data_IF_859281581977
#
_entry.id   IF_859281581977
#
_cell.length_a   1.000
_cell.length_b   1.000
_cell.length_c   1.000
_cell.angle_alpha   90.00
_cell.angle_beta   90.00
_cell.angle_gamma   90.00
#
_symmetry.space_group_name_H-M   'P 1'
#
loop_
_entity.id
_entity.type
_entity.pdbx_description
1 polymer ?
#
# COMPACT_ATOMS: atom_id res chain seq x y z
N UNK A 1 -7.34 14.05 2.71
CA UNK A 1 -5.90 14.82 2.24
C UNK A 1 -4.95 14.10 1.82
N UNK A 2 -4.22 14.25 0.53
CA UNK A 2 -3.21 14.05 0.09
C UNK A 2 -2.05 15.04 0.39
N UNK A 3 -0.71 15.09 0.25
CA UNK A 3 0.73 15.69 0.22
C UNK A 3 1.00 15.27 -0.82
N UNK A 4 1.33 16.76 -1.82
CA UNK A 4 2.26 16.72 -3.42
C UNK A 4 3.93 17.38 -2.37
N UNK A 5 4.54 16.04 -2.88
CA UNK A 5 6.44 16.62 -3.04
C UNK A 5 6.19 17.28 -3.78
N UNK A 6 7.86 17.88 -3.58
CA UNK A 6 8.07 19.04 -4.38
C UNK A 6 8.66 18.16 -5.77
N UNK A 7 9.19 18.85 -7.02
CA UNK A 7 9.02 18.21 -8.32
C UNK A 7 11.11 17.86 -8.13
N UNK A 8 11.64 16.70 -8.12
CA UNK A 8 12.83 17.14 -8.48
C UNK A 8 13.31 17.17 -9.90
N UNK A 9 14.86 17.62 -10.47
CA UNK A 9 15.06 17.50 -11.53
C UNK A 9 14.58 16.30 -12.49
N UNK A 10 14.69 16.62 -13.96
CA UNK A 10 14.70 15.65 -14.65
C UNK A 10 16.00 14.47 -14.69
N UNK A 11 16.00 13.63 -15.02
CA UNK A 11 17.56 12.75 -14.89
C UNK A 11 18.23 12.26 -13.42
N UNK A 12 17.26 12.30 -12.38
CA UNK A 12 17.99 12.48 -11.09
C UNK A 12 18.12 10.71 -10.96
N UNK A 13 17.82 9.54 -11.75
CA UNK A 13 18.27 8.15 -12.17
C UNK A 13 19.60 8.11 -12.80
N UNK A 14 20.78 9.20 -13.03
CA UNK A 14 22.17 9.15 -13.32
C UNK A 14 22.76 8.93 -12.63
N UNK A 15 22.52 9.59 -11.10
CA UNK A 15 22.90 9.15 -9.21
C UNK A 15 22.13 8.04 -8.99
N UNK A 16 21.20 7.12 -9.61
CA UNK A 16 21.37 5.54 -9.11
C UNK A 16 22.73 5.15 -8.83
N UNK A 17 22.83 4.81 -7.25
CA UNK A 17 23.93 4.25 -6.99
C UNK A 17 23.52 2.91 -5.54
N UNK A 18 23.87 1.70 -5.60
CA UNK A 18 23.07 1.21 -4.53
C UNK A 18 24.71 1.27 -3.41
N UNK A 19 23.95 1.44 -2.33
CA UNK A 19 25.11 1.29 -0.58
C UNK A 19 24.55 0.42 0.28
N UNK A 20 25.10 -0.26 0.58
CA UNK A 20 24.51 -1.08 1.88
C UNK A 20 25.18 -1.09 3.06
N UNK A 21 24.98 -1.62 4.52
CA UNK A 21 25.45 -1.74 5.39
C UNK A 21 24.91 -3.00 6.41
N UNK A 22 25.35 -3.54 7.75
CA UNK A 22 25.30 -4.84 7.86
C UNK A 22 24.76 -4.81 9.19
N UNK A 23 24.22 -3.49 9.63
CA UNK A 23 23.49 -3.45 10.39
C UNK A 23 22.04 -2.72 10.23
N UNK A 24 21.19 -2.35 11.38
CA UNK A 24 20.63 -1.39 11.06
C UNK A 24 20.45 -0.34 10.45
N UNK A 25 20.47 0.29 9.29
CA UNK A 25 20.64 1.55 9.06
C UNK A 25 19.69 2.54 9.59
N UNK A 26 20.48 3.97 9.86
CA UNK A 26 19.83 4.98 10.80
C UNK A 26 18.88 5.93 10.21
N UNK A 27 17.97 6.31 11.54
CA UNK A 27 16.96 7.39 11.06
C UNK A 27 17.79 8.45 10.34
N UNK A 28 17.49 9.21 9.29
CA UNK A 28 18.30 10.07 9.05
C UNK A 28 16.96 11.23 9.22
N UNK A 29 15.82 11.33 9.04
CA UNK A 29 14.75 12.43 9.21
C UNK A 29 13.48 12.12 10.12
N UNK A 30 13.09 13.28 11.05
CA UNK A 30 12.04 12.86 12.23
C UNK A 30 12.39 12.12 13.20
N UNK A 31 13.94 12.41 13.28
CA UNK A 31 14.20 11.58 14.30
C UNK A 31 13.13 11.45 15.91
N UNK A 32 12.71 12.76 16.45
CA UNK A 32 11.84 12.78 17.03
C UNK A 32 10.49 12.01 17.39
N UNK A 33 10.17 11.75 16.24
CA UNK A 33 8.60 11.07 16.01
C UNK A 33 9.09 9.33 15.80
N UNK A 34 10.40 9.34 15.01
CA UNK A 34 10.86 8.18 14.68
C UNK A 34 10.81 7.21 16.27
N UNK A 35 11.57 8.00 17.03
CA UNK A 35 11.97 7.20 18.49
C UNK A 35 10.10 6.99 19.29
N UNK A 36 9.59 8.07 19.40
CA UNK A 36 8.33 8.09 19.95
C UNK A 36 7.20 6.90 19.11
N UNK A 37 6.97 7.18 18.28
CA UNK A 37 6.40 6.06 17.32
C UNK A 37 7.09 4.57 17.93
N UNK A 38 7.84 4.36 17.76
CA UNK A 38 8.49 2.61 17.59
C UNK A 38 8.97 2.56 19.04
N UNK A 39 8.45 3.12 20.60
CA UNK A 39 8.28 3.14 22.05
C UNK A 39 7.05 2.81 22.04
N UNK A 40 5.70 3.42 21.28
CA UNK A 40 4.91 3.27 21.30
C UNK A 40 4.06 2.06 21.08
N UNK A 41 4.82 1.56 20.07
CA UNK A 41 4.41 0.80 18.68
C UNK A 41 5.02 -0.98 19.74
N UNK A 42 6.18 -0.73 20.62
CA UNK A 42 6.80 -1.79 21.23
C UNK A 42 5.95 -2.55 22.56
N UNK A 43 4.91 -1.38 23.22
CA UNK A 43 3.93 -1.75 23.76
C UNK A 43 3.05 -2.56 23.50
N UNK A 44 2.34 -2.37 21.47
CA UNK A 44 1.71 -3.32 21.57
C UNK A 44 2.33 -4.57 21.50
N UNK A 45 3.23 -5.09 21.57
CA UNK A 45 3.97 -6.53 21.14
C UNK A 45 3.64 -7.34 22.52
N UNK A 46 3.42 -6.82 23.85
CA UNK A 46 3.28 -7.28 24.96
C UNK A 46 1.24 -8.04 24.95
N UNK A 47 1.08 -7.16 24.37
CA UNK A 47 -0.37 -6.95 23.99
C UNK A 47 -1.41 -7.90 23.14
N UNK A 48 -0.70 -8.20 22.38
CA UNK A 48 -1.37 -8.13 20.99
C UNK A 48 -2.74 -8.77 20.54
N UNK A 49 -3.34 -9.76 21.39
CA UNK A 49 -4.30 -10.56 21.24
C UNK A 49 -5.62 -9.72 22.00
N UNK A 50 -4.95 -8.80 22.60
CA UNK A 50 -6.22 -7.94 23.18
C UNK A 50 -5.85 -6.64 21.91
N UNK A 51 -4.76 -6.12 21.47
CA UNK A 51 -4.83 -5.32 20.64
C UNK A 51 -5.81 -5.24 19.45
N UNK A 52 -5.47 -6.58 19.32
CA UNK A 52 -6.51 -7.01 17.89
C UNK A 52 -8.17 -7.03 18.20
N UNK A 53 -8.75 -6.87 18.98
CA UNK A 53 -9.46 -6.84 19.63
C UNK A 53 -10.14 -5.36 19.76
N UNK A 54 -9.49 -4.70 20.29
CA UNK A 54 -9.60 -2.95 20.47
C UNK A 54 -9.38 -1.76 19.37
N UNK A 55 -8.37 -2.20 18.51
CA UNK A 55 -8.27 -1.53 17.38
C UNK A 55 -8.93 -1.42 16.50
N UNK A 56 -10.01 -2.68 16.42
CA UNK A 56 -11.66 -2.60 15.63
C UNK A 56 -12.04 -1.46 16.23
N UNK A 57 -12.33 -1.01 17.08
CA UNK A 57 -13.29 -0.10 17.85
C UNK A 57 -12.59 1.57 17.38
N UNK A 58 -11.08 1.42 17.64
CA UNK A 58 -10.90 2.68 17.41
C UNK A 58 -10.63 2.96 15.70
N UNK A 59 -10.76 2.12 15.04
CA UNK A 59 -10.73 2.40 13.84
C UNK A 59 -11.65 2.59 13.08
N UNK A 60 -12.01 4.06 12.77
CA UNK A 60 -13.29 4.66 12.17
C UNK A 60 -14.06 4.08 11.00
N UNK A 61 -12.92 3.15 10.17
CA UNK A 61 -13.79 2.38 8.87
C UNK A 61 -13.43 1.02 9.35
N UNK A 62 -13.62 -0.10 9.97
CA UNK A 62 -13.16 -1.10 10.15
C UNK A 62 -14.21 -1.73 9.60
N UNK A 63 -15.52 -1.03 9.97
CA UNK A 63 -17.11 -2.21 9.66
C UNK A 63 -17.73 -2.19 8.25
N UNK A 64 -16.73 -1.39 7.54
CA UNK A 64 -16.82 -1.57 5.78
C UNK A 64 -16.60 -2.79 5.07
N UNK A 65 -15.80 -3.24 6.10
CA UNK A 65 -15.97 -4.98 5.71
C UNK A 65 -15.67 -5.47 7.19
N UNK A 66 -15.69 -4.90 7.95
CA UNK A 66 -15.51 -6.40 8.65
C UNK A 66 -16.82 -6.48 9.32
N UNK A 67 -16.94 -7.61 10.29
CA UNK A 67 -18.17 -7.50 10.57
C UNK A 67 -18.70 -7.00 11.99
N UNK A 68 -20.00 -6.03 11.79
CA UNK A 68 -19.99 -5.45 13.10
C UNK A 68 -20.46 -6.33 14.44
N UNK A 69 -20.04 -5.92 15.67
CA UNK A 69 -20.25 -6.83 16.78
C UNK A 69 -21.21 -7.00 16.69
N UNK A 70 -21.96 -8.47 16.99
CA UNK A 70 -23.39 -9.47 17.36
C UNK A 70 -24.61 -9.30 16.39
N UNK A 71 -24.04 -8.69 14.93
CA UNK A 71 -24.95 -7.86 13.63
C UNK A 71 -24.34 -9.27 12.74
N UNK A 72 -23.61 -9.87 12.96
CA UNK A 72 -23.31 -11.00 11.66
C UNK A 72 -22.75 -10.51 10.09
N UNK A 73 -23.04 -9.14 9.80
CA UNK A 73 -22.94 -8.68 8.80
C UNK A 73 -21.55 -7.45 9.15
N UNK A 74 -21.11 -7.06 7.76
CA UNK A 74 -20.73 -5.47 7.55
C UNK A 74 -21.57 -4.63 6.91
N UNK A 75 -21.09 -3.07 7.01
CA UNK A 75 -21.72 -2.19 6.67
C UNK A 75 -22.11 -2.20 4.51
N UNK A 76 -20.22 -3.16 4.14
CA UNK A 76 -20.90 -3.15 2.92
C UNK A 76 -21.50 -4.46 1.49
N UNK A 77 -22.44 -4.35 0.97
CA UNK A 77 -23.00 -5.40 0.73
C UNK A 77 -21.85 -6.57 -0.16
N UNK A 78 -21.21 -6.07 -0.57
CA UNK A 78 -19.80 -5.93 -1.43
C UNK A 78 -19.19 -6.96 -0.75
N UNK A 79 -18.23 -8.29 -1.51
CA UNK A 79 -17.64 -9.03 -0.56
C UNK A 79 -16.17 -8.92 -1.40
N UNK A 80 -15.03 -8.26 -1.65
CA UNK A 80 -13.98 -8.52 -2.50
C UNK A 80 -12.87 -10.00 -1.97
N UNK A 81 -12.13 -9.53 -2.90
CA UNK A 81 -11.35 -10.87 -2.90
C UNK A 81 -10.27 -10.34 -1.50
N UNK A 82 -10.12 -9.27 -1.60
CA UNK A 82 -9.43 -8.55 -0.28
C UNK A 82 -9.86 -7.19 0.06
N UNK A 83 -9.76 -6.94 1.45
CA UNK A 83 -9.61 -5.41 1.90
C UNK A 83 -8.82 -4.71 1.16
N UNK A 84 -7.91 -4.83 0.52
CA UNK A 84 -7.54 -3.97 -0.51
C UNK A 84 -8.16 -3.17 -1.52
N UNK A 85 -9.36 -3.53 -1.94
CA UNK A 85 -10.04 -3.21 -2.98
C UNK A 85 -10.71 -1.57 -2.67
N UNK A 86 -11.18 -1.44 -1.11
CA UNK A 86 -11.83 -0.93 -0.90
C UNK A 86 -10.90 0.87 -0.66
N UNK A 87 -9.33 0.42 -0.36
CA UNK A 87 -8.73 1.34 -0.72
C UNK A 87 -8.33 1.84 -2.21
N UNK A 88 -8.36 0.67 -3.13
CA UNK A 88 -8.07 0.97 -4.49
C UNK A 88 -9.91 2.40 -4.94
N UNK A 89 -10.62 1.36 -4.89
CA UNK A 89 -11.59 2.08 -4.84
C UNK A 89 -11.35 3.99 -4.29
N UNK A 90 -11.06 4.48 -3.07
CA UNK A 90 -10.51 5.46 -2.48
C UNK A 90 -9.46 6.25 -3.35
N UNK A 91 -8.32 5.58 -3.56
CA UNK A 91 -7.20 6.06 -4.59
C UNK A 91 -7.96 6.41 -6.15
N UNK A 92 -8.66 5.74 -6.77
CA UNK A 92 -8.71 6.20 -8.04
C UNK A 92 -10.12 7.27 -7.75
N UNK A 93 -10.55 7.28 -6.82
CA UNK A 93 -11.91 8.66 -6.84
C UNK A 93 -11.15 10.36 -6.75
N UNK A 94 -9.48 9.75 -6.16
CA UNK A 94 -9.01 11.07 -5.66
C UNK A 94 -8.02 11.18 -6.74
N UNK A 95 -7.41 10.11 -7.79
CA UNK A 95 -6.81 10.30 -9.21
C UNK A 95 -6.90 9.32 -9.89
N UNK A 96 -8.09 9.89 -10.71
CA UNK A 96 -8.45 8.65 -11.76
C UNK A 96 -7.51 8.05 -12.71
N UNK A 97 -7.87 7.33 -13.34
CA UNK A 97 -6.99 6.61 -14.71
C UNK A 97 -6.72 7.49 -15.19
N UNK A 98 -5.93 7.72 -15.95
CA UNK A 98 -6.39 8.69 -17.53
C UNK A 98 -6.72 7.82 -18.62
N UNK A 99 -7.23 8.68 -19.95
CA UNK A 99 -7.95 8.08 -20.64
C UNK A 99 -8.92 6.96 -20.74
N UNK A 100 -9.84 7.36 -19.67
CA UNK A 100 -11.02 6.80 -19.41
C UNK A 100 -11.66 6.20 -20.32
N UNK A 101 -11.61 7.13 -21.77
CA UNK A 101 -12.58 6.16 -22.85
C UNK A 101 -12.09 5.45 -23.78
N UNK A 102 -10.76 5.46 -23.79
CA UNK A 102 -10.29 4.11 -24.41
C UNK A 102 -9.82 2.85 -23.52
N UNK A 103 -9.78 1.94 -24.32
CA UNK A 103 -9.11 0.66 -23.97
C UNK A 103 -7.64 0.65 -22.87
N UNK A 104 -7.44 0.42 -22.02
CA UNK A 104 -6.09 0.63 -21.23
C UNK A 104 -5.37 -0.95 -20.60
N UNK A 105 -4.17 -0.68 -20.87
CA UNK A 105 -3.74 -1.81 -20.20
C UNK A 105 -3.28 -1.12 -18.59
N UNK A 106 -3.44 -2.40 -17.99
CA UNK A 106 -2.66 -1.72 -16.22
C UNK A 106 -1.83 -3.33 -15.91
N UNK A 107 -1.28 -3.07 -14.80
CA UNK A 107 -0.12 -4.10 -14.35
C UNK A 107 -0.36 -3.80 -12.65
N UNK A 108 -0.21 -5.05 -12.11
CA UNK A 108 -0.66 -5.38 -10.81
C UNK A 108 0.47 -6.33 -10.28
N UNK A 109 1.19 -5.09 -9.65
CA UNK A 109 2.47 -5.85 -8.85
C UNK A 109 2.31 -6.65 -7.23
N UNK A 110 2.57 -7.61 -7.06
CA UNK A 110 2.81 -8.60 -5.86
C UNK A 110 1.38 -8.60 -5.05
N UNK A 111 0.29 -7.83 -5.72
CA UNK A 111 -1.24 -8.09 -4.75
C UNK A 111 -2.01 -8.82 -4.74
N UNK A 112 -1.32 -10.12 -4.68
CA UNK A 112 -2.30 -11.20 -4.72
C UNK A 112 -3.12 -11.29 -3.06
N UNK A 113 -4.31 -11.33 -3.41
CA UNK A 113 -5.29 -12.31 -4.08
C UNK A 113 -6.02 -11.55 -5.62
N UNK A 114 -5.62 -10.28 -5.14
CA UNK A 114 -6.50 -9.40 -6.58
C UNK A 114 -7.03 -8.27 -5.92
N UNK A 115 -7.16 -7.63 -4.41
CA UNK A 115 -8.28 -6.52 -4.32
C UNK A 115 -8.29 -5.30 -5.09
N UNK A 116 -6.89 -4.82 -5.26
CA UNK A 116 -7.02 -3.62 -6.43
C UNK A 116 -6.90 -4.09 -8.11
N UNK A 117 -6.21 -5.18 -8.14
CA UNK A 117 -6.93 -5.19 -9.54
C UNK A 117 -8.26 -5.37 -10.25
N UNK A 118 -9.19 -6.16 -8.81
CA UNK A 118 -10.83 -6.10 -8.95
C UNK A 118 -11.20 -5.00 -8.27
N UNK A 119 -10.97 -3.89 -8.20
CA UNK A 119 -11.53 -2.42 -8.11
C UNK A 119 -11.04 -1.88 -9.39
N UNK A 120 -10.16 -1.95 -10.05
CA UNK A 120 -10.45 -1.39 -11.65
C UNK A 120 -10.81 -2.10 -12.73
N UNK A 121 -11.15 -3.56 -12.53
CA UNK A 121 -11.83 -4.14 -13.30
C UNK A 121 -13.41 -3.34 -13.01
N UNK A 122 -14.06 -3.57 -11.76
CA UNK A 122 -14.85 -2.92 -11.45
C UNK A 122 -15.79 -1.56 -12.17
N UNK A 123 -14.59 -0.61 -11.61
CA UNK A 123 -14.72 0.52 -11.93
C UNK A 123 -14.67 1.17 -13.81
N UNK A 124 -13.78 -0.12 -13.93
CA UNK A 124 -13.97 0.56 -15.56
C UNK A 124 -14.76 -0.36 -16.13
N UNK A 125 -15.28 -1.20 -16.19
CA UNK A 125 -16.47 -2.02 -16.48
C UNK A 125 -15.65 -2.59 -18.34
N UNK A 126 -15.10 -2.76 -18.46
CA UNK A 126 -14.69 -2.70 -19.64
C UNK A 126 -13.79 -3.80 -20.03
N UNK A 127 -14.84 -4.79 -20.72
CA UNK A 127 -13.77 -5.76 -21.58
C UNK A 127 -13.25 -5.74 -22.53
N UNK A 128 -12.60 -4.70 -23.27
CA UNK A 128 -11.76 -4.10 -24.15
C UNK A 128 -10.19 -3.84 -23.15
N UNK A 129 -10.52 -3.48 -21.97
CA UNK A 129 -8.78 -3.30 -20.96
C UNK A 129 -8.65 -5.20 -20.76
N UNK A 130 -6.88 -4.78 -20.49
CA UNK A 130 -6.12 -5.78 -20.39
C UNK A 130 -5.34 -5.50 -18.73
N UNK A 131 -6.03 -6.51 -18.07
CA UNK A 131 -5.46 -6.44 -16.73
C UNK A 131 -4.21 -7.35 -16.23
N UNK A 132 -3.22 -7.31 -16.09
CA UNK A 132 -2.24 -7.81 -15.83
C UNK A 132 -1.28 -8.02 -14.39
N UNK A 133 -1.93 -9.26 -13.83
CA UNK A 133 -1.41 -9.58 -12.72
C UNK A 133 -0.06 -10.63 -11.90
N UNK A 134 0.68 -9.91 -11.19
CA UNK A 134 2.18 -10.52 -11.30
C UNK A 134 2.21 -10.49 -9.48
N UNK A 135 2.16 -12.32 -9.04
CA UNK A 135 2.42 -12.25 -7.55
C UNK A 135 3.48 -13.66 -7.31
N UNK A 136 4.06 -13.64 -5.91
CA UNK A 136 4.44 -14.77 -5.73
C UNK A 136 3.59 -16.13 -5.98
N UNK A 137 4.42 -16.83 -6.56
CA UNK A 137 3.54 -18.18 -6.46
C UNK A 137 4.10 -19.30 -5.52
N UNK A 138 3.14 -19.59 -4.69
CA UNK A 138 3.28 -20.96 -3.52
C UNK A 138 3.52 -22.44 -4.11
N UNK A 139 5.06 -22.36 -5.01
CA UNK A 139 5.15 -23.73 -5.67
C UNK A 139 4.96 -24.95 -4.88
N UNK A 140 4.77 -24.92 -3.52
CA UNK A 140 4.36 -25.79 -2.75
C UNK A 140 3.18 -26.27 -2.13
N UNK A 141 2.64 -25.36 -2.24
CA UNK A 141 1.30 -25.09 -1.80
C UNK A 141 1.13 -25.68 -0.20
N UNK A 142 2.31 -25.57 0.48
CA UNK A 142 2.32 -25.58 1.93
C UNK A 142 2.47 -24.31 2.90
N UNK A 143 2.38 -23.25 2.46
CA UNK A 143 1.81 -21.79 3.42
C UNK A 143 0.74 -21.05 2.55
N UNK A 144 0.62 -20.84 3.49
CA UNK A 144 -1.55 -20.31 3.34
C UNK A 144 -0.82 -18.75 4.11
N UNK A 145 -0.05 -18.16 4.40
CA UNK A 145 0.96 -16.62 4.25
C UNK A 145 1.17 -16.10 3.16
N UNK A 146 1.57 -17.10 2.19
CA UNK A 146 2.44 -16.91 0.49
C UNK A 146 1.10 -16.23 0.06
N UNK A 147 0.81 -14.38 -0.55
CA UNK A 147 0.07 -13.80 -0.96
C UNK A 147 0.10 -14.61 -2.48
N UNK A 148 -1.04 -14.87 -2.66
CA UNK A 148 -1.56 -15.94 -3.96
C UNK A 148 -2.95 -15.72 -4.65
N UNK A 149 -3.18 -16.52 -6.25
CA UNK A 149 -4.49 -15.79 -6.27
C UNK A 149 -5.44 -17.43 -5.91
N UNK A 150 -4.99 -17.95 -5.21
CA UNK A 150 -6.04 -18.60 -4.80
C UNK A 150 -7.43 -18.81 -4.54
N UNK A 151 -7.74 -17.84 -3.85
CA UNK A 151 -9.18 -16.66 -3.69
C UNK A 151 -9.75 -16.24 -4.76
N UNK A 152 -9.24 -16.56 -6.04
CA UNK A 152 -9.44 -15.62 -7.14
C UNK A 152 -9.73 -16.30 -8.42
N UNK A 153 -10.35 -17.99 -7.98
CA UNK A 153 -10.51 -18.25 -9.67
C UNK A 153 -12.00 -18.34 -9.90
N UNK A 154 -12.87 -17.95 -9.29
CA UNK A 154 -14.43 -17.35 -9.06
C UNK A 154 -14.10 -16.35 -10.26
N UNK A 155 -13.15 -15.02 -10.05
CA UNK A 155 -13.17 -13.88 -10.39
C UNK A 155 -12.48 -14.34 -11.79
N UNK A 156 -11.60 -14.82 -11.66
CA UNK A 156 -10.32 -15.07 -13.35
C UNK A 156 -11.70 -15.39 -13.76
N UNK A 157 -12.14 -16.45 -13.68
CA UNK A 157 -13.41 -16.81 -14.38
C UNK A 157 -13.88 -16.07 -15.39
N UNK A 158 -14.75 -15.25 -14.37
CA UNK A 158 -15.82 -14.11 -14.72
C UNK A 158 -14.88 -12.93 -15.87
N UNK A 159 -13.70 -13.29 -15.49
CA UNK A 159 -12.90 -11.60 -16.29
C UNK A 159 -11.96 -12.40 -16.94
N UNK A 160 -12.64 -13.12 -18.59
CA UNK A 160 -11.57 -13.60 -19.14
C UNK A 160 -9.71 -12.57 -19.25
N UNK A 161 -10.32 -11.23 -19.56
CA UNK A 161 -9.43 -10.00 -19.54
C UNK A 161 -8.26 -10.11 -18.01
N UNK A 162 -8.40 -10.42 -17.30
CA UNK A 162 -7.50 -10.55 -16.03
C UNK A 162 -6.59 -11.26 -17.06
N UNK A 163 -5.21 -11.10 -16.65
CA UNK A 163 -4.07 -12.18 -17.28
C UNK A 163 -2.98 -12.27 -16.08
N UNK A 164 -2.98 -13.45 -15.58
CA UNK A 164 -1.52 -13.71 -14.92
C UNK A 164 -0.69 -13.80 -15.20
N UNK A 165 0.67 -13.19 -15.18
CA UNK A 165 1.83 -13.00 -15.56
C UNK A 165 2.92 -13.37 -14.31
N UNK A 166 3.37 -14.59 -15.01
CA UNK A 166 3.83 -14.93 -13.71
C UNK A 166 5.95 -15.10 -14.25
N UNK A 167 5.82 -14.11 -14.82
CA UNK A 167 7.42 -13.94 -15.38
C UNK A 167 8.00 -15.10 -16.09
N UNK A 168 9.16 -15.00 -16.37
CA UNK A 168 9.82 -16.31 -17.48
C UNK A 168 10.16 -17.09 -15.91
N UNK A 169 10.04 -17.13 -14.93
CA UNK A 169 10.88 -18.28 -13.97
C UNK A 169 9.40 -19.04 -13.86
N UNK A 170 8.55 -18.13 -14.38
CA UNK A 170 6.88 -19.06 -13.78
C UNK A 170 6.95 -18.88 -12.32
N UNK A 171 7.45 -18.27 -11.51
CA UNK A 171 7.54 -17.76 -9.88
C UNK A 171 6.58 -16.72 -9.67
N UNK A 172 6.70 -15.74 -10.07
CA UNK A 172 6.23 -14.27 -9.68
C UNK A 172 6.86 -13.91 -9.12
N UNK A 173 8.13 -13.68 -8.83
CA UNK A 173 8.94 -13.28 -7.78
C UNK A 173 9.59 -11.92 -8.97
N UNK A 174 9.17 -11.05 -7.81
CA UNK A 174 9.34 -9.25 -8.33
C UNK A 174 11.12 -9.19 -8.03
N UNK A 175 11.53 -9.96 -7.39
CA UNK A 175 13.20 -10.15 -7.02
C UNK A 175 14.04 -10.32 -7.66
N UNK A 176 13.55 -11.33 -8.64
CA UNK A 176 14.03 -12.08 -9.64
C UNK A 176 14.70 -11.17 -11.20
N UNK A 177 15.99 -11.45 -11.54
CA UNK A 177 16.71 -10.05 -12.08
C UNK A 177 16.06 -10.49 -13.37
N UNK A 178 15.39 -12.31 -13.63
CA UNK A 178 15.35 -12.62 -14.66
C UNK A 178 13.42 -12.30 -15.90
N UNK A 179 12.85 -12.05 -13.98
CA UNK A 179 11.72 -11.69 -14.07
C UNK A 179 11.74 -10.17 -14.39
N UNK A 180 12.44 -9.43 -14.20
CA UNK A 180 12.97 -7.82 -14.49
C UNK A 180 13.25 -7.89 -15.98
N UNK A 181 14.51 -8.38 -16.39
CA UNK A 181 14.36 -8.52 -17.96
C UNK A 181 13.32 -8.93 -18.60
N UNK A 182 12.41 -9.84 -18.43
CA UNK A 182 11.79 -10.77 -19.00
C UNK A 182 10.45 -9.10 -19.30
N UNK A 183 10.13 -8.51 -18.26
CA UNK A 183 8.96 -7.89 -17.67
C UNK A 183 9.03 -6.44 -18.84
N UNK A 184 10.46 -6.02 -18.35
CA UNK A 184 11.06 -4.85 -18.95
C UNK A 184 11.00 -4.94 -21.10
N UNK A 185 11.30 -5.88 -21.56
CA UNK A 185 11.08 -6.23 -22.77
C UNK A 185 9.58 -6.50 -23.36
N UNK A 186 8.41 -7.17 -22.72
CA UNK A 186 7.29 -7.94 -22.72
C UNK A 186 6.35 -6.47 -23.00
N UNK A 187 6.67 -5.61 -22.07
CA UNK A 187 5.56 -4.71 -21.20
C UNK A 187 5.67 -3.37 -21.71
N UNK A 188 7.16 -3.23 -22.11
CA UNK A 188 7.70 -1.45 -22.48
C UNK A 188 6.90 -0.51 -22.83
N UNK A 189 7.35 0.23 -21.83
CA UNK A 189 6.38 1.62 -22.40
C UNK A 189 4.95 1.61 -22.48
N UNK A 190 4.08 0.23 -21.79
CA UNK A 190 2.86 -0.01 -22.68
C UNK A 190 1.96 0.01 -21.75
N UNK A 191 2.34 0.43 -20.04
CA UNK A 191 1.40 0.15 -18.98
C UNK A 191 0.50 1.90 -18.76
N UNK A 192 -0.76 1.83 -18.90
CA UNK A 192 -1.41 2.93 -18.55
C UNK A 192 -1.69 3.40 -16.95
N UNK A 193 -1.99 2.13 -16.48
CA UNK A 193 -1.46 1.99 -14.58
C UNK A 193 -0.80 1.08 -13.91
N UNK A 194 0.35 1.78 -13.08
CA UNK A 194 0.71 0.37 -12.60
C UNK A 194 0.51 0.26 -10.83
N UNK A 195 0.31 -0.48 -10.37
CA UNK A 195 -0.20 -1.00 -9.07
C UNK A 195 1.06 -1.97 -8.53
N UNK A 196 1.48 -1.46 -7.15
CA UNK A 196 1.90 -2.25 -6.31
C UNK A 196 1.77 -1.98 -4.74
N UNK A 197 0.69 -3.32 -4.46
CA UNK A 197 0.69 -3.38 -3.22
C UNK A 197 1.38 -4.56 -1.82
N UNK A 198 2.91 -4.82 -2.28
CA UNK A 198 3.68 -5.64 -2.11
C UNK A 198 3.78 -5.49 -0.54
N UNK A 199 4.04 -6.45 -0.10
CA UNK A 199 4.46 -6.17 1.32
C UNK A 199 4.75 -7.95 2.02
N UNK A 200 5.59 -7.83 2.91
CA UNK A 200 6.04 -9.35 3.87
C UNK A 200 4.72 -8.96 5.30
N UNK A 201 4.54 -10.12 5.74
CA UNK A 201 3.79 -10.15 7.33
C UNK A 201 4.77 -10.03 8.27
N UNK A 202 4.64 -8.71 8.66
CA UNK A 202 5.47 -7.76 9.65
C UNK A 202 4.57 -8.10 10.90
N UNK A 203 3.87 -8.80 11.58
CA UNK A 203 2.61 -8.89 12.53
C UNK A 203 4.10 -9.16 13.88
N UNK A 204 4.75 -9.62 13.57
CA UNK A 204 5.80 -10.24 14.48
C UNK A 204 7.37 -8.68 15.03
N UNK A 205 7.53 -7.44 13.65
CA UNK A 205 8.22 -6.46 14.14
C UNK A 205 7.86 -5.36 12.75
N UNK A 206 7.23 -4.92 13.31
CA UNK A 206 6.51 -3.31 12.81
C UNK A 206 7.45 -2.47 12.37
N UNK A 207 8.46 -2.56 13.38
CA UNK A 207 9.84 -1.01 13.68
C UNK A 207 10.88 -1.66 12.68
N UNK A 208 10.98 -2.70 12.19
CA UNK A 208 11.69 -2.85 11.18
C UNK A 208 11.53 -2.67 9.61
N UNK A 209 10.14 -3.00 9.75
CA UNK A 209 9.43 -3.45 8.45
C UNK A 209 9.70 -1.93 7.26
N UNK A 210 10.02 -0.77 7.81
CA UNK A 210 11.22 0.44 6.64
C UNK A 210 11.94 -0.40 6.13
N UNK A 211 13.16 -1.09 7.04
CA UNK A 211 13.94 -1.78 6.51
C UNK A 211 13.35 -2.80 5.40
N UNK A 212 13.18 -3.99 6.21
CA UNK A 212 12.81 -5.43 5.05
C UNK A 212 12.31 -5.10 4.11
N UNK A 213 11.34 -3.74 3.34
CA UNK A 213 11.19 -3.97 2.88
C UNK A 213 11.02 -3.19 1.68
N UNK A 214 12.53 -2.52 1.66
CA UNK A 214 13.38 -1.22 0.72
C UNK A 214 13.67 -2.02 -0.40
N UNK A 215 14.39 -3.60 -0.58
CA UNK A 215 14.76 -4.54 -1.63
C UNK A 215 13.15 -4.52 -2.39
N UNK A 216 11.81 -4.66 -1.92
CA UNK A 216 10.80 -4.67 -2.44
C UNK A 216 10.35 -3.65 -3.38
N UNK A 217 10.26 -2.33 -2.42
CA UNK A 217 10.35 -1.12 -2.92
C UNK A 217 10.70 -1.17 -4.22
N UNK A 218 12.43 -1.17 -4.20
CA UNK A 218 12.88 -0.47 -5.19
C UNK A 218 12.68 -1.68 -6.48
N UNK A 219 12.28 -2.79 -6.40
CA UNK A 219 11.76 -3.68 -7.87
C UNK A 219 10.56 -3.42 -8.01
N UNK A 220 9.75 -3.08 -7.12
CA UNK A 220 8.32 -2.51 -7.57
C UNK A 220 8.61 -0.96 -8.03
N UNK A 221 9.02 -0.14 -7.59
CA UNK A 221 9.29 0.60 -8.69
C UNK A 221 10.08 0.44 -9.87
N UNK A 222 10.81 -0.06 -10.23
CA UNK A 222 11.96 -0.65 -10.82
C UNK A 222 11.16 -0.88 -12.12
N UNK A 223 10.01 -2.14 -11.76
CA UNK A 223 8.78 -2.79 -12.66
C UNK A 223 8.23 -1.64 -13.01
N UNK A 224 7.80 -0.77 -12.06
CA UNK A 224 6.47 0.20 -12.85
C UNK A 224 7.62 1.38 -13.75
N UNK A 225 8.45 1.91 -13.50
CA UNK A 225 9.31 2.89 -14.53
C UNK A 225 9.67 2.42 -16.19
N UNK A 226 9.80 0.90 -15.94
CA UNK A 226 10.47 0.35 -17.35
C UNK A 226 9.38 -0.08 -18.37
N UNK A 227 8.16 -0.29 -17.16
CA UNK A 227 6.95 -0.51 -18.25
C UNK A 227 5.31 0.64 -18.23
N UNK A 228 5.83 1.54 -17.93
CA UNK A 228 5.33 2.76 -17.39
C UNK A 228 4.95 3.65 -19.12
N UNK A 229 3.52 3.38 -19.46
CA UNK A 229 3.32 4.42 -20.43
C UNK A 229 3.78 5.73 -20.05
N UNK A 230 3.97 6.98 -21.14
CA UNK A 230 3.51 8.35 -20.84
C UNK A 230 2.55 8.51 -20.60
N UNK A 231 2.39 9.61 -20.25
CA UNK A 231 1.45 9.81 -19.03
C UNK A 231 0.98 9.32 -18.02
N UNK A 232 1.51 7.79 -17.98
CA UNK A 232 0.49 6.85 -17.27
C UNK A 232 0.66 7.24 -15.77
N UNK A 233 -0.33 6.65 -14.78
CA UNK A 233 0.44 6.45 -13.08
C UNK A 233 0.60 5.56 -12.98
N UNK A 234 1.21 5.65 -11.32
CA UNK A 234 1.52 4.25 -10.24
C UNK A 234 0.75 4.44 -9.49
N UNK A 235 0.75 3.55 -8.65
CA UNK A 235 0.54 3.55 -7.47
C UNK A 235 1.21 2.93 -6.17
N UNK A 236 1.53 3.15 -5.09
CA UNK A 236 2.73 2.23 -4.51
C UNK A 236 2.35 2.34 -2.67
N UNK A 237 2.23 1.25 -2.35
CA UNK A 237 2.40 0.98 -1.06
C UNK A 237 3.71 1.48 -0.50
N UNK A 238 3.99 1.97 0.78
CA UNK A 238 4.67 2.58 1.80
C UNK A 238 4.56 1.99 3.04
N UNK A 239 5.49 1.86 3.90
CA UNK A 239 4.94 1.87 5.31
C UNK A 239 5.96 3.55 5.94
N UNK A 240 7.04 3.17 6.95
CA UNK A 240 7.29 4.34 7.52
C UNK A 240 8.09 5.13 6.81
N UNK A 241 9.01 6.63 6.89
CA UNK A 241 9.52 7.07 5.54
C UNK A 241 10.88 7.92 6.70
N UNK A 242 11.59 7.24 7.86
CA UNK A 242 12.73 7.84 8.20
C UNK A 242 13.80 7.47 7.54
N UNK A 243 13.87 6.49 7.21
CA UNK A 243 15.55 6.48 6.72
C UNK A 243 15.96 6.49 4.84
N UNK A 244 17.23 7.01 5.02
CA UNK A 244 17.73 7.36 4.21
C UNK A 244 17.00 6.85 2.65
N UNK A 245 17.01 5.27 2.55
CA UNK A 245 16.74 4.69 1.24
C UNK A 245 14.97 4.96 0.87
N UNK A 246 14.35 4.96 2.13
CA UNK A 246 12.84 5.52 1.52
C UNK A 246 12.87 6.61 0.80
N UNK A 247 13.35 7.89 1.44
CA UNK A 247 13.92 9.56 1.03
C UNK A 247 14.58 9.38 -0.51
N UNK A 248 15.21 8.49 -0.93
CA UNK A 248 15.76 8.50 -2.27
C UNK A 248 14.94 8.12 -3.15
N UNK A 249 14.10 6.72 -2.60
CA UNK A 249 13.01 6.43 -3.76
C UNK A 249 12.04 7.32 -4.04
N UNK A 250 11.80 7.96 -3.06
CA UNK A 250 10.39 9.03 -3.28
C UNK A 250 10.84 10.29 -3.98
N UNK A 251 12.19 10.65 -3.55
CA UNK A 251 13.33 11.50 -4.60
C UNK A 251 12.92 11.12 -6.38
N UNK A 252 13.84 9.99 -6.41
CA UNK A 252 13.84 9.54 -7.13
C UNK A 252 12.24 9.32 -8.34
N UNK A 253 11.50 9.25 -7.43
CA UNK A 253 9.74 8.87 -8.40
C UNK A 253 9.50 10.60 -8.75
N UNK A 254 9.84 11.52 -7.61
CA UNK A 254 9.54 13.25 -8.40
C UNK A 254 10.35 13.29 -9.10
N UNK A 255 10.89 12.74 -9.62
CA UNK A 255 11.68 12.85 -11.17
C UNK A 255 11.13 12.38 -12.04
N UNK A 256 10.63 11.29 -12.31
CA UNK A 256 9.33 10.54 -13.17
C UNK A 256 8.44 10.42 -13.36
N UNK A 257 7.60 11.74 -12.65
CA UNK A 257 6.15 11.52 -12.58
C UNK A 257 5.92 13.54 -12.42
N UNK A 258 4.92 13.69 -13.50
CA UNK A 258 4.81 15.39 -13.37
C UNK A 258 4.18 15.75 -11.61
N UNK A 259 3.73 14.82 -10.95
CA UNK A 259 3.25 14.89 -10.01
C UNK A 259 3.27 13.38 -8.48
N UNK A 260 3.43 13.65 -7.32
CA UNK A 260 3.98 12.77 -6.41
C UNK A 260 3.46 12.84 -5.11
N UNK A 261 2.01 12.18 -5.06
CA UNK A 261 1.62 12.55 -3.96
C UNK A 261 1.81 11.43 -2.76
N UNK A 262 1.80 11.41 -1.39
CA UNK A 262 1.44 10.98 -0.15
C UNK A 262 0.03 11.13 -0.10
N UNK A 263 -0.44 9.77 -0.15
CA UNK A 263 -1.92 9.79 0.84
C UNK A 263 -1.95 8.13 1.74
N UNK A 264 -2.81 8.37 2.71
CA UNK A 264 -3.60 7.65 3.48
C UNK A 264 -5.01 7.38 3.31
N UNK A 265 -5.39 6.40 2.66
CA UNK A 265 -6.52 6.15 2.63
C UNK A 265 -7.29 5.83 3.90
N UNK A 266 -9.04 6.68 4.21
CA UNK A 266 -9.51 5.84 5.20
C UNK A 266 -9.54 4.99 6.33
N UNK A 267 -9.68 3.93 4.20
CA UNK A 267 -10.13 2.55 5.07
C UNK A 267 -8.66 1.63 5.54
N UNK A 268 -7.41 2.18 5.20
CA UNK A 268 -5.93 1.94 5.76
C UNK A 268 -5.54 2.26 7.23
N UNK A 269 -6.14 1.56 8.35
CA UNK A 269 -6.11 1.99 9.76
C UNK A 269 -5.12 2.83 10.36
N UNK A 270 -6.16 3.63 11.45
CA UNK A 270 -5.13 4.61 11.31
C UNK A 270 -3.97 4.24 12.08
N UNK A 271 -3.69 3.34 13.10
CA UNK A 271 -2.83 3.14 13.67
C UNK A 271 -1.62 2.03 13.25
N UNK A 272 -1.28 1.82 11.69
CA UNK A 272 -0.57 1.38 10.92
C UNK A 272 0.35 2.26 9.94
N UNK A 273 1.28 1.90 9.91
CA UNK A 273 2.37 2.51 8.92
C UNK A 273 1.99 2.45 7.35
N UNK A 274 1.06 1.92 7.06
CA UNK A 274 0.41 1.97 5.64
C UNK A 274 0.24 2.91 5.24
N UNK A 275 0.82 3.08 4.09
CA UNK A 275 0.41 4.78 3.42
C UNK A 275 0.83 4.31 1.66
N UNK A 276 0.01 5.03 0.74
CA UNK A 276 0.20 4.79 -0.65
C UNK A 276 0.99 6.32 -0.96
N UNK A 277 2.22 5.92 -2.56
CA UNK A 277 2.31 6.62 -3.50
C UNK A 277 1.72 7.08 -4.12
N UNK A 278 1.18 7.97 -4.87
CA UNK A 278 0.38 8.11 -6.17
C UNK A 278 1.10 9.07 -6.66
N UNK A 279 1.82 8.40 -8.03
CA UNK A 279 2.17 9.14 -9.15
C UNK A 279 1.63 9.17 -10.29
N UNK A 280 1.53 10.46 -10.80
CA UNK A 280 0.42 10.71 -12.06
C UNK A 280 1.35 11.33 -13.24
N UNK A 281 1.35 11.34 -14.13
CA UNK A 281 1.92 11.51 -15.38
C UNK A 281 3.34 11.02 -15.62
N UNK A 282 3.89 10.12 -16.23
CA UNK A 282 5.07 9.74 -16.53
C UNK A 282 5.48 10.09 -17.41
N UNK A 283 6.67 10.81 -17.12
CA UNK A 283 7.36 12.12 -18.27
C UNK A 283 8.37 11.19 -19.63
N UNK A 284 8.49 9.86 -19.24
CA UNK A 284 9.61 9.36 -20.24
C UNK A 284 8.26 8.81 -21.46
N UNK A 285 9.23 8.71 -22.65
CA UNK A 285 8.20 8.20 -23.49
C UNK A 285 8.88 6.55 -23.76
N UNK A 286 9.95 6.32 -23.32
CA UNK A 286 10.60 4.92 -22.99
C UNK A 286 11.54 4.99 -22.08
N UNK A 287 12.06 3.70 -21.77
CA UNK A 287 13.06 3.05 -20.55
C UNK A 287 13.95 3.17 -20.98
N UNK A 288 14.77 3.50 -22.27
CA UNK A 288 16.22 3.32 -23.03
C UNK A 288 17.09 4.00 -21.94
N UNK A 289 16.77 5.02 -21.26
CA UNK A 289 17.84 6.29 -21.03
C UNK A 289 17.79 5.84 -19.56
N UNK A 290 17.32 5.53 -18.99
CA UNK A 290 17.31 4.58 -17.26
C UNK A 290 17.67 3.29 -17.12
N UNK A 291 17.20 2.41 -18.30
CA UNK A 291 17.14 0.94 -17.81
C UNK A 291 18.53 0.34 -17.49
N UNK A 292 19.47 1.32 -17.83
CA UNK A 292 21.15 0.71 -17.49
C UNK A 292 21.27 1.30 -15.83
N UNK A 293 21.13 2.38 -16.10
CA UNK A 293 20.91 2.49 -14.35
C UNK A 293 20.21 1.67 -13.42
N UNK A 294 19.05 0.97 -13.74
CA UNK A 294 17.90 0.61 -12.78
C UNK A 294 18.77 -1.01 -13.01
N UNK A 295 18.85 -1.36 -13.79
CA UNK A 295 19.63 -2.65 -13.75
C UNK A 295 20.50 -3.16 -12.59
N UNK A 296 21.62 -2.16 -13.04
CA UNK A 296 22.36 -2.34 -12.43
C UNK A 296 22.33 -2.26 -11.01
N UNK A 297 21.74 -1.11 -10.02
CA UNK A 297 21.59 -1.20 -9.12
C UNK A 297 20.67 -2.28 -8.65
N UNK A 298 19.69 -2.78 -9.41
CA UNK A 298 19.00 -3.94 -8.97
C UNK A 298 20.05 -5.22 -9.11
N UNK A 299 21.19 -5.02 -9.88
CA UNK A 299 21.71 -6.43 -9.96
C UNK A 299 22.47 -6.20 -8.33
N UNK A 300 22.80 -5.32 -7.69
CA UNK A 300 24.08 -5.17 -6.86
C UNK A 300 23.21 -5.63 -5.70
N UNK A 301 21.42 -5.28 -5.67
CA UNK A 301 20.85 -5.30 -4.52
C UNK A 301 20.41 -6.77 -4.33
N UNK A 302 20.31 -7.63 -5.35
CA UNK A 302 19.87 -9.29 -5.52
C UNK A 302 21.53 -9.82 -5.26
N UNK A 303 22.33 -9.53 -5.62
CA UNK A 303 23.83 -9.99 -4.92
C UNK A 303 24.35 -9.78 -3.69
N UNK A 304 23.88 -8.93 -2.61
CA UNK A 304 23.57 -9.11 -1.66
C UNK A 304 22.53 -9.08 -0.43
N UNK A 305 21.78 -10.55 -0.40
CA UNK A 305 20.72 -10.23 -0.16
C UNK A 305 20.89 -9.98 1.64
N UNK A 306 21.76 -10.43 2.52
CA UNK A 306 22.04 -10.18 3.35
C UNK A 306 22.56 -8.99 4.50
N UNK A 307 22.63 -8.09 3.15
CA UNK A 307 22.73 -6.74 3.70
C UNK A 307 21.67 -5.91 3.87
N UNK A 308 21.83 -5.08 4.75
CA UNK A 308 20.17 -3.69 4.41
C UNK A 308 20.74 -2.85 3.67
N UNK A 309 19.64 -2.16 3.17
CA UNK A 309 19.93 -1.38 2.14
C UNK A 309 20.24 0.15 3.10
N UNK A 310 21.42 0.91 2.45
CA UNK A 310 21.12 2.24 3.14
C UNK A 310 21.00 3.21 2.32
N UNK A 311 21.32 3.43 1.08
CA UNK A 311 20.94 4.21 0.06
C UNK A 311 20.83 3.73 -1.42
N UNK A 312 19.82 4.95 -2.51
CA UNK A 312 19.92 4.27 -3.65
C UNK A 312 19.97 5.30 -4.48
N UNK A 313 20.66 6.38 -3.84
CA UNK A 313 21.53 7.80 -4.78
C UNK A 313 22.41 7.92 -4.30
N UNK A 314 23.52 8.61 -5.03
CA UNK A 314 25.06 9.04 -4.66
C UNK A 314 24.88 10.58 -4.66
N UNK A 315 23.87 11.19 -4.25
CA UNK A 315 23.88 12.99 -3.94
C UNK A 315 22.96 12.92 -3.12
N UNK A 316 23.17 14.31 -2.62
CA UNK A 316 22.73 14.83 -0.96
C UNK A 316 21.18 15.53 -1.72
N UNK A 317 20.07 15.21 -0.80
CA UNK A 317 18.34 15.31 -1.37
C UNK A 317 18.29 16.57 -0.87
N UNK A 318 18.26 17.74 -1.34
CA UNK A 318 17.14 18.68 -1.09
C UNK A 318 16.59 19.17 -0.07
N UNK A 319 17.24 20.14 1.03
CA UNK A 319 16.56 20.34 2.38
C UNK A 319 14.93 20.40 2.12
N UNK A 320 14.86 20.88 0.66
CA UNK A 320 13.15 21.21 0.60
C UNK A 320 12.43 20.63 0.71
N UNK A 321 13.21 19.03 -0.07
CA UNK A 321 12.52 18.19 -0.18
C UNK A 321 12.28 17.45 1.08
N UNK A 322 13.30 17.23 1.51
CA UNK A 322 13.41 16.84 3.20
C UNK A 322 12.43 17.36 3.89
N UNK A 323 12.49 18.36 3.60
CA UNK A 323 11.11 19.46 4.91
C UNK A 323 9.66 18.98 4.23
N UNK A 324 9.78 18.62 3.19
CA UNK A 324 8.58 18.34 3.03
C UNK A 324 7.62 16.70 3.64
N UNK A 325 8.84 15.88 3.65
CA UNK A 325 8.53 14.13 3.86
C UNK A 325 8.17 14.81 5.77
N UNK A 326 9.06 15.52 6.24
CA UNK A 326 9.37 15.82 7.56
C UNK A 326 7.54 16.18 8.09
N UNK A 327 7.13 17.15 7.48
CA UNK A 327 5.99 17.90 7.07
C UNK A 327 5.12 17.18 7.26
N UNK A 328 4.82 15.82 6.11
CA UNK A 328 4.16 14.84 5.91
C UNK A 328 4.04 13.92 7.24
N UNK A 329 5.10 13.67 7.77
CA UNK A 329 5.49 12.54 8.65
C UNK A 329 4.88 13.05 10.27
N UNK A 330 5.22 14.72 10.43
CA UNK A 330 4.53 15.19 11.73
C UNK A 330 3.13 14.51 11.96
N UNK A 331 2.18 14.87 10.99
CA UNK A 331 1.33 14.86 10.78
C UNK A 331 0.34 13.69 10.71
N UNK A 332 0.90 12.48 10.20
CA UNK A 332 0.87 10.96 10.02
C UNK A 332 1.44 10.41 11.23
N UNK A 333 2.31 10.65 11.58
CA UNK A 333 3.28 10.14 12.53
C UNK A 333 2.37 10.43 14.20
N UNK A 334 1.78 11.64 13.79
CA UNK A 334 1.06 12.59 15.16
C UNK A 334 -0.09 11.76 15.67
N UNK A 335 -1.00 11.77 14.41
CA UNK A 335 -2.19 10.87 14.18
C UNK A 335 -1.95 9.63 14.71
N UNK A 336 -1.01 9.00 13.80
CA UNK A 336 -0.56 7.29 14.66
C UNK A 336 -0.53 6.98 15.89
N UNK A 337 0.52 7.70 16.35
CA UNK A 337 0.65 7.49 18.05
C UNK A 337 -0.53 8.00 18.73
N UNK A 338 -1.55 8.74 18.56
CA UNK A 338 -2.38 9.24 19.81
C UNK A 338 -3.45 7.97 18.95
N UNK A 339 -3.67 7.65 17.89
CA UNK A 339 -4.42 6.46 17.44
C UNK A 339 -4.17 5.08 18.74
N UNK A 340 -2.88 4.82 18.71
CA UNK A 340 -2.30 3.64 19.55
C UNK A 340 -2.37 4.01 21.11
N UNK A 341 -2.36 5.25 21.07
CA UNK A 341 -2.25 5.50 22.67
C UNK A 341 -3.55 5.27 23.26
N UNK A 342 -4.72 5.68 22.14
CA UNK A 342 -6.16 5.98 22.66
C UNK A 342 -6.45 4.38 22.87
N UNK A 343 -6.17 3.37 21.73
CA UNK A 343 -6.58 2.11 21.85
C UNK A 343 -5.93 1.22 22.80
N UNK A 344 -4.44 1.73 23.48
CA UNK A 344 -4.08 0.90 24.72
C UNK A 344 -4.57 1.46 26.02
N UNK A 345 -4.93 3.31 26.46
CA UNK A 345 -5.75 3.44 26.76
C UNK A 345 -6.99 2.52 27.35
N UNK A 346 -7.91 2.59 25.75
CA UNK A 346 -9.30 1.75 26.41
C UNK A 346 -9.10 0.30 26.52
N UNK A 347 -7.81 -0.10 25.94
CA UNK A 347 -8.07 -1.61 26.53
C UNK A 347 -7.61 -1.77 28.32
N UNK A 348 -6.93 -0.94 29.07
CA UNK A 348 -6.85 -0.64 30.33
C UNK A 348 -8.05 0.29 30.93
N UNK A 349 -8.81 0.66 30.54
CA UNK A 349 -10.18 1.21 31.00
C UNK A 349 -11.12 0.12 31.48
N UNK A 350 -11.64 0.30 32.92
CA UNK A 350 -13.01 -0.61 33.44
C UNK A 350 -13.77 -0.42 32.99
N UNK A 351 -14.47 0.91 32.83
CA UNK A 351 -15.80 1.64 32.45
C UNK A 351 -16.24 1.64 30.79
N UNK A 352 -15.11 0.67 30.08
CA UNK A 352 -15.19 1.04 28.61
C UNK A 352 -16.41 0.59 27.96
N UNK A 353 -17.75 0.14 28.46
CA UNK A 353 -18.46 -0.57 27.41
C UNK A 353 -19.69 0.40 26.60
N UNK A 354 -19.88 1.16 27.71
CA UNK A 354 -21.00 2.29 26.98
C UNK A 354 -19.89 3.00 25.84
N UNK A 355 -18.41 3.38 26.38
CA UNK A 355 -17.64 4.55 25.27
C UNK A 355 -17.45 3.14 24.02
N UNK A 356 -17.53 1.79 24.18
CA UNK A 356 -17.10 0.94 23.04
C UNK A 356 -18.76 1.02 22.22
N UNK A 357 -19.82 1.12 22.57
CA UNK A 357 -21.16 1.06 22.14
C UNK A 357 -20.92 2.31 20.96
N UNK A 358 -20.88 3.40 21.83
CA UNK A 358 -20.88 4.77 20.71
C UNK A 358 -19.87 4.53 19.70
N UNK A 359 -18.51 4.47 20.09
CA UNK A 359 -17.65 3.81 18.69
C UNK A 359 -18.25 3.51 17.96
N UNK A 360 -18.88 1.96 18.28
CA UNK A 360 -19.22 1.10 17.26
C UNK A 360 -20.81 2.07 16.37
N UNK A 361 -21.69 2.52 17.01
CA UNK A 361 -22.33 3.18 16.46
C UNK A 361 -21.64 4.33 15.70
N UNK A 362 -21.09 5.19 16.06
CA UNK A 362 -20.23 6.43 14.83
C UNK A 362 -19.25 5.75 13.98
N UNK A 363 -18.74 4.31 14.19
CA UNK A 363 -18.21 3.68 12.88
C UNK A 363 -19.01 3.55 12.26
N UNK A 364 -20.22 2.98 12.19
CA UNK A 364 -21.06 2.61 11.23
C UNK A 364 -21.92 3.33 10.46
N UNK A 365 -21.73 4.98 10.96
CA UNK A 365 -22.30 5.37 10.20
C UNK A 365 -21.44 6.22 9.39
N UNK A 366 -20.21 6.42 9.91
CA UNK A 366 -18.97 6.87 9.29
C UNK A 366 -18.78 5.64 7.68
N UNK A 367 -18.69 4.64 8.38
CA UNK A 367 -18.79 3.17 7.17
C UNK A 367 -19.84 3.40 5.72
N UNK A 368 -21.58 3.72 6.78
CA UNK A 368 -22.61 3.93 5.56
C UNK A 368 -22.22 5.35 4.47
N UNK A 369 -21.51 6.35 5.46
CA UNK A 369 -21.42 7.19 4.59
C UNK A 369 -20.03 7.33 3.23
N UNK A 370 -19.05 6.46 3.75
CA UNK A 370 -18.29 6.14 3.18
C UNK A 370 -18.76 5.76 2.22
N UNK A 371 -19.26 4.36 2.11
CA UNK A 371 -19.94 3.68 1.39
C UNK A 371 -21.03 4.44 0.13
N UNK A 372 -21.76 5.15 1.09
CA UNK A 372 -22.52 6.34 -0.15
C UNK A 372 -21.56 6.96 -1.42
N UNK A 373 -20.55 7.85 -0.57
CA UNK A 373 -19.98 8.53 -1.01
C UNK A 373 -18.70 7.85 -2.45
N UNK A 374 -18.79 6.56 -2.34
CA UNK A 374 -18.33 5.91 -2.92
C UNK A 374 -19.11 5.24 -4.21
N UNK A 375 -20.28 5.21 -3.72
CA UNK A 375 -20.83 4.62 -4.49
C UNK A 375 -20.91 2.89 -4.40
N UNK A 376 -21.13 2.64 -3.32
CA UNK A 376 -20.85 1.10 -3.22
C UNK A 376 -22.29 0.86 -2.43
N UNK A 377 -22.35 -0.32 -2.07
CA UNK A 377 -23.89 -0.86 -1.55
C UNK A 377 -23.51 -1.24 -0.17
N UNK A 378 -25.07 -0.83 0.38
CA UNK A 378 -24.64 -1.33 2.26
C UNK A 378 -26.11 -1.66 2.80
N UNK A 379 -25.61 -2.26 3.30
CA UNK A 379 -26.74 -3.03 4.58
C UNK A 379 -26.83 -1.92 5.31
N UNK A 380 -28.05 -1.62 6.03
CA UNK A 380 -29.41 -1.11 6.63
C UNK A 380 -29.13 -1.87 8.06
N UNK A 381 -28.32 -0.94 8.94
CA UNK A 381 -28.10 -1.68 10.30
C UNK A 381 -28.93 -1.15 11.10
N UNK A 382 -29.81 -1.85 11.56
CA UNK A 382 -30.73 -1.25 12.59
C UNK A 382 -30.34 -1.51 14.13
N UNK A 383 -30.06 -0.44 14.64
CA UNK A 383 -29.72 -0.61 16.08
C UNK A 383 -31.01 -0.71 17.24
N UNK A 384 -31.10 -2.17 17.18
CA UNK A 384 -32.27 -2.70 18.29
C UNK A 384 -31.98 -1.58 19.71
N UNK A 385 -32.20 -0.36 20.00
CA UNK A 385 -32.13 0.26 21.44
C UNK A 385 -32.83 -0.61 22.16
N UNK A 386 -33.81 -1.52 22.44
CA UNK A 386 -35.10 -1.79 23.41
C UNK A 386 -34.93 -3.12 23.17
N UNK A 387 -33.70 -3.82 24.07
CA UNK A 387 -33.98 -4.78 25.11
C UNK A 387 -33.76 -4.31 26.23
N UNK A 388 -35.19 -3.67 26.95
CA UNK A 388 -34.96 -4.07 28.82
C UNK A 388 -35.43 -5.64 29.12
N UNK A 389 -34.86 -6.13 29.31
CA UNK A 389 -35.20 -7.68 29.75
C UNK A 389 -36.39 -6.84 31.11
N UNK A 390 -37.37 -6.98 30.63
CA UNK A 390 -38.41 -7.40 32.06
C UNK A 390 -38.88 -8.48 31.62
N UNK A 391 -38.17 -9.50 32.28
CA UNK A 391 -38.41 -11.04 32.63
C UNK A 391 -38.60 -11.10 34.19
N UNK A 392 -40.38 -10.52 34.00
CA UNK A 392 -41.16 -11.41 35.77
C UNK A 392 -40.77 -12.76 36.38
#
# INVERSE_FOLDING_TARGET
>A
MYYTLPKSPPFIYTYLNYSDISGSPPTTISHSLSYYLSNIKLLITDKEKQWDIYKKYTNPYEYIHSYIPNKKRAVSKYRPLSRSFFKMIELLSIFPIPNIEQPIKTFHLAEGPGGFIEAVVNLRNCQKDKYFGMTLQDTNDTDTNIPSWKKSDRFLREHQNVILENGITGTGDILSMDNFLFISEKYHSSIDLVTADGGFDFSSDFNHQEIFISKLLFAQISFALVMQKKGGNFILKIFDCFIQHTVDLLYLLSSFYEKVHIIKPQTSRYANSEKYIVCTGFLFSDSKSFFPYLKNVFSQMIENPNTNVLRFLSIEIPYIFIKKIEEYNTLYGQKQIQNIHYTLSLMENKHKGSKIDNMIQTNIQKSIQWCIKYNIDYNVIINNLFYTDEHV
#
